data_IF_784649627280
#
_entry.id   IF_784649627280
#
_cell.length_a   1.000
_cell.length_b   1.000
_cell.length_c   1.000
_cell.angle_alpha   90.00
_cell.angle_beta   90.00
_cell.angle_gamma   90.00
#
_symmetry.space_group_name_H-M   'P 1'
#
loop_
_entity.id
_entity.type
_entity.pdbx_description
1 polymer ?
#
# COMPACT_ATOMS: atom_id res chain seq x y z
N UNK A 1 2.83 -25.89 5.45
CA UNK A 1 2.98 -25.45 4.33
C UNK A 1 2.29 -24.21 3.87
N UNK A 2 3.34 -23.39 3.28
CA UNK A 2 2.78 -22.06 3.19
C UNK A 2 1.85 -22.26 2.19
N UNK A 3 0.71 -21.50 1.80
CA UNK A 3 -0.30 -21.43 1.44
C UNK A 3 0.31 -20.35 0.14
N UNK A 4 0.31 -20.63 -1.46
CA UNK A 4 0.33 -19.54 -2.26
C UNK A 4 -0.93 -19.01 -2.10
N UNK A 5 -1.02 -17.73 -1.30
CA UNK A 5 -2.31 -16.88 -1.61
C UNK A 5 -2.21 -16.85 -2.97
N UNK A 6 -3.40 -17.43 -3.48
CA UNK A 6 -4.12 -17.41 -4.36
C UNK A 6 -4.54 -16.24 -5.43
N UNK A 7 -4.13 -15.79 -6.26
CA UNK A 7 -3.99 -14.24 -7.42
C UNK A 7 -5.40 -13.55 -6.44
N UNK A 8 -4.92 -12.29 -5.46
CA UNK A 8 -5.84 -11.69 -5.08
C UNK A 8 -7.15 -11.43 -5.67
N UNK A 9 -8.42 -11.75 -4.85
CA UNK A 9 -9.95 -11.37 -5.36
C UNK A 9 -9.89 -10.19 -6.59
N UNK A 10 -9.76 -10.95 -7.93
CA UNK A 10 -9.70 -10.45 -9.32
C UNK A 10 -10.96 -9.14 -9.03
N UNK A 11 -11.83 -8.73 -8.15
CA UNK A 11 -12.66 -7.69 -7.70
C UNK A 11 -12.41 -6.54 -7.34
N UNK A 12 -10.81 -5.86 -7.26
CA UNK A 12 -10.64 -4.64 -6.83
C UNK A 12 -9.31 -4.14 -7.10
N UNK A 13 -8.96 -4.46 -8.28
CA UNK A 13 -7.49 -3.88 -9.30
C UNK A 13 -6.01 -4.50 -8.24
N UNK A 14 -6.40 -5.71 -7.71
CA UNK A 14 -5.29 -5.86 -6.65
C UNK A 14 -4.66 -7.32 -6.66
N UNK A 15 -3.32 -7.30 -6.92
CA UNK A 15 -2.95 -8.50 -6.81
C UNK A 15 -1.48 -9.01 -5.75
N UNK A 16 -1.43 -10.16 -5.71
CA UNK A 16 0.07 -10.70 -3.93
C UNK A 16 0.60 -11.03 -4.88
N UNK A 17 1.91 -10.62 -5.27
CA UNK A 17 3.12 -11.82 -5.32
C UNK A 17 3.98 -12.37 -4.65
N UNK A 18 5.40 -12.47 -4.01
CA UNK A 18 5.95 -13.16 -3.53
C UNK A 18 6.17 -12.19 -2.09
N UNK A 19 5.30 -11.90 -1.13
CA UNK A 19 4.95 -10.94 -0.15
C UNK A 19 4.82 -9.44 -0.61
N UNK A 20 4.63 -9.23 -1.82
CA UNK A 20 4.62 -7.78 -2.47
C UNK A 20 2.87 -7.83 -2.60
N UNK A 21 2.18 -6.66 -2.15
CA UNK A 21 0.71 -6.00 -2.66
C UNK A 21 0.88 -5.35 -3.67
N UNK A 22 0.36 -5.77 -4.94
CA UNK A 22 0.44 -4.96 -6.42
C UNK A 22 -1.01 -4.44 -6.42
N UNK A 23 -1.22 -3.58 -6.84
CA UNK A 23 -2.49 -2.89 -6.49
C UNK A 23 -2.59 -1.40 -7.98
N UNK A 24 -3.15 -1.77 -8.73
CA UNK A 24 -3.69 -0.77 -9.92
C UNK A 24 -4.58 0.15 -10.31
N UNK A 25 -3.93 1.11 -10.75
CA UNK A 25 -5.27 2.45 -10.75
C UNK A 25 -5.52 2.57 -11.63
N UNK A 26 -6.91 2.98 -11.46
CA UNK A 26 -7.63 2.46 -12.62
C UNK A 26 -7.06 4.17 -13.51
N UNK A 27 -6.38 5.20 -12.96
CA UNK A 27 -5.75 6.34 -13.71
C UNK A 27 -4.67 5.82 -14.30
N UNK A 28 -4.51 5.81 -15.89
CA UNK A 28 -3.01 5.74 -16.67
C UNK A 28 -2.33 5.09 -16.67
N UNK A 29 -3.05 3.63 -16.32
CA UNK A 29 -2.26 2.29 -16.56
C UNK A 29 -1.06 2.49 -15.33
N UNK A 30 -0.96 2.65 -14.07
CA UNK A 30 -0.57 2.92 -12.96
C UNK A 30 -0.36 1.89 -11.82
N UNK A 31 0.37 1.58 -11.27
CA UNK A 31 0.53 0.76 -9.96
C UNK A 31 1.16 0.94 -9.53
N UNK A 32 1.25 0.42 -7.98
CA UNK A 32 2.01 0.81 -7.04
C UNK A 32 2.03 -0.55 -6.06
N UNK A 33 3.28 -0.79 -5.70
CA UNK A 33 3.60 -2.15 -4.90
C UNK A 33 4.09 -1.87 -3.45
N UNK A 34 3.74 -2.62 -2.80
CA UNK A 34 3.85 -2.43 -1.15
C UNK A 34 3.88 -3.56 -0.35
N UNK A 35 4.12 -3.25 0.91
CA UNK A 35 3.74 -3.62 2.05
C UNK A 35 3.10 -3.26 3.53
N UNK A 36 2.32 -4.12 4.24
CA UNK A 36 1.77 -3.12 5.34
C UNK A 36 1.99 -4.24 6.20
N UNK A 37 2.33 -3.87 7.32
CA UNK A 37 2.56 -4.29 8.78
C UNK A 37 1.81 -3.78 10.33
N UNK A 38 1.57 -4.72 10.71
CA UNK A 38 0.37 -4.79 11.91
C UNK A 38 0.74 -4.92 12.92
N UNK A 39 1.53 -4.84 14.03
CA UNK A 39 1.02 -5.15 15.34
C UNK A 39 0.95 -4.30 16.79
N UNK A 40 0.24 -4.68 17.85
CA UNK A 40 0.02 -3.78 19.14
C UNK A 40 1.06 -2.71 19.09
N UNK A 41 0.90 -1.82 19.31
CA UNK A 41 1.47 -0.20 19.56
C UNK A 41 2.40 -0.10 18.27
N UNK A 42 2.62 -0.79 16.66
CA UNK A 42 3.29 -0.24 15.66
C UNK A 42 2.44 -0.71 14.70
N UNK A 43 2.43 0.58 13.30
CA UNK A 43 2.02 -0.19 12.37
C UNK A 43 2.36 0.46 11.44
N UNK A 44 3.24 -0.13 10.08
CA UNK A 44 3.84 0.32 9.43
C UNK A 44 3.06 0.04 7.99
N UNK A 45 3.21 1.02 7.03
CA UNK A 45 3.02 1.32 5.34
C UNK A 45 3.84 1.14 4.45
N UNK A 46 4.15 0.36 3.44
CA UNK A 46 5.51 0.48 2.40
C UNK A 46 5.25 0.92 1.60
N UNK A 47 5.03 1.76 0.20
CA UNK A 47 4.38 1.63 -0.99
C UNK A 47 5.53 2.44 -1.82
N UNK A 48 5.87 1.79 -3.27
CA UNK A 48 6.19 2.37 -4.60
C UNK A 48 5.40 2.92 -5.63
N UNK A 49 5.68 3.42 -6.40
CA UNK A 49 5.34 3.84 -7.51
C UNK A 49 6.53 3.78 -8.47
N UNK A 50 6.62 2.58 -9.28
CA UNK A 50 7.45 2.75 -9.76
C UNK A 50 7.83 3.57 -11.20
N UNK A 51 6.51 3.81 -11.63
CA UNK A 51 6.34 4.72 -13.12
C UNK A 51 6.79 6.33 -12.78
N UNK A 52 7.01 7.06 -11.11
CA UNK A 52 7.47 7.59 -10.57
C UNK A 52 9.17 7.69 -10.09
N UNK A 53 9.10 6.68 -9.62
CA UNK A 53 10.31 6.38 -9.21
C UNK A 53 10.71 7.34 -7.65
N UNK A 54 9.36 6.97 -7.04
CA UNK A 54 8.90 7.39 -5.73
C UNK A 54 8.53 6.35 -4.85
N UNK A 55 9.14 6.07 -3.63
CA UNK A 55 8.99 5.55 -2.01
C UNK A 55 8.47 6.24 -1.11
N UNK A 56 7.61 5.45 -0.11
CA UNK A 56 7.07 5.82 0.56
C UNK A 56 7.26 4.89 2.09
N UNK A 57 7.70 5.37 3.02
CA UNK A 57 7.71 4.50 4.02
C UNK A 57 7.23 4.96 5.40
N UNK A 58 6.51 4.53 6.15
CA UNK A 58 5.38 5.34 7.22
C UNK A 58 5.28 4.53 8.21
N UNK A 59 5.89 5.15 9.27
CA UNK A 59 5.95 3.97 10.47
C UNK A 59 4.83 4.85 11.72
N UNK A 60 4.36 4.51 12.53
CA UNK A 60 3.18 4.87 12.97
C UNK A 60 2.91 4.51 14.64
N UNK A 61 2.97 4.92 16.19
CA UNK A 61 2.59 4.36 16.94
C UNK A 61 1.23 4.27 17.00
N UNK A 62 0.64 3.39 17.17
CA UNK A 62 -1.17 3.61 18.11
C UNK A 62 -1.76 2.45 18.29
N UNK A 63 -2.62 2.53 19.28
CA UNK A 63 -3.73 1.55 19.32
C UNK A 63 -4.63 1.03 18.27
N UNK A 64 -4.14 0.59 17.05
CA UNK A 64 -5.50 0.60 16.65
C UNK A 64 -6.50 1.42 15.72
N UNK A 65 -6.21 2.53 15.86
CA UNK A 65 -7.31 3.69 15.41
C UNK A 65 -7.47 3.44 13.97
N UNK A 66 -9.00 3.12 14.05
CA UNK A 66 -9.03 2.86 12.47
C UNK A 66 -9.24 4.33 11.42
N UNK A 67 -9.20 5.53 12.23
CA UNK A 67 -9.15 6.91 11.96
C UNK A 67 -8.00 6.77 11.62
N UNK A 68 -6.93 6.88 11.87
CA UNK A 68 -5.58 7.02 11.87
C UNK A 68 -4.76 6.41 10.49
N UNK A 69 -5.17 4.76 10.75
CA UNK A 69 -4.93 4.29 9.63
C UNK A 69 -6.06 4.54 8.20
N UNK A 70 -7.07 4.82 8.61
CA UNK A 70 -7.66 5.79 7.22
C UNK A 70 -6.97 7.11 6.26
N UNK A 71 -6.85 8.08 7.49
CA UNK A 71 -5.45 9.04 7.14
C UNK A 71 -4.19 8.45 6.70
N UNK A 72 -3.90 8.12 7.22
CA UNK A 72 -2.59 7.57 6.31
C UNK A 72 -2.74 7.02 5.34
N UNK A 73 -3.33 6.07 5.29
CA UNK A 73 -3.81 5.69 3.61
C UNK A 73 -3.86 6.75 2.44
N UNK A 74 -4.84 7.81 2.76
CA UNK A 74 -5.12 8.83 2.19
C UNK A 74 -3.47 9.36 1.87
N UNK A 75 -3.33 9.36 2.88
CA UNK A 75 -2.02 10.92 2.92
C UNK A 75 -1.10 9.91 1.67
N UNK A 76 -0.66 8.79 2.43
CA UNK A 76 0.90 8.20 1.06
C UNK A 76 0.10 8.09 -0.08
N UNK A 77 -1.46 8.00 -0.82
CA UNK A 77 -1.65 7.24 -2.12
C UNK A 77 -1.25 9.31 -2.88
N UNK A 78 -2.09 10.61 -1.42
CA UNK A 78 -1.56 11.83 -2.17
C UNK A 78 -0.14 12.53 -2.41
N UNK A 79 0.75 11.62 -1.50
CA UNK A 79 2.25 11.82 -1.76
C UNK A 79 2.97 10.80 -2.74
N UNK A 80 1.53 9.75 -3.33
CA UNK A 80 2.70 9.00 -4.53
C UNK A 80 2.41 9.64 -5.87
N UNK A 81 1.05 10.03 -5.90
CA UNK A 81 0.37 10.07 -6.72
C UNK A 81 0.12 12.20 -7.46
N UNK A 82 0.32 12.84 -6.54
CA UNK A 82 1.20 13.80 -6.35
C UNK A 82 1.53 14.31 -7.44
N UNK A 83 2.38 15.30 -8.19
CA UNK A 83 2.99 15.79 -8.93
C UNK A 83 3.95 16.99 -8.09
N UNK A 84 5.19 16.30 -7.57
CA UNK A 84 6.15 17.97 -7.06
C UNK A 84 6.62 18.43 -8.32
N UNK A 85 5.88 19.34 -8.65
CA UNK A 85 6.13 20.62 -9.46
C UNK A 85 7.71 21.37 -9.14
#
# INVERSE_FOLDING_TARGET
>A
MHTIQPPGNTYYNFHYGLGWMIVETPIGNNFYIGHSGDIPGLHTRMYINPSKNTGIICFFNSDRSTYIKKFVSILIQQLLFTKVE
#
